data_IF_135622461114
#
_entry.id   IF_135622461114
#
_cell.length_a   1.000
_cell.length_b   1.000
_cell.length_c   1.000
_cell.angle_alpha   90.00
_cell.angle_beta   90.00
_cell.angle_gamma   90.00
#
_symmetry.space_group_name_H-M   'P 1'
#
loop_
_entity.id
_entity.type
_entity.pdbx_description
1 polymer ?
#
# COMPACT_ATOMS: atom_id res chain seq x y z
N UNK A 1 -8.04 -23.67 31.47
CA UNK A 1 -8.32 -23.03 30.59
C UNK A 1 -7.03 -23.32 29.25
N UNK A 2 -7.57 -23.34 28.47
CA UNK A 2 -6.84 -24.27 27.23
C UNK A 2 -6.21 -22.98 26.34
N UNK A 3 -4.72 -23.14 25.98
CA UNK A 3 -3.89 -22.73 25.08
C UNK A 3 -4.70 -22.42 24.18
N UNK A 4 -4.74 -20.72 23.57
CA UNK A 4 -5.39 -20.36 22.18
C UNK A 4 -4.00 -20.19 21.21
N UNK A 5 -4.10 -21.15 20.88
CA UNK A 5 -3.53 -21.73 19.60
C UNK A 5 -3.60 -21.85 18.17
N UNK A 6 -2.91 -20.22 17.72
CA UNK A 6 -3.59 -19.96 16.31
C UNK A 6 -2.62 -20.64 15.37
N UNK A 7 -3.42 -20.95 13.79
CA UNK A 7 -3.04 -21.49 12.73
C UNK A 7 -3.04 -21.08 12.05
N UNK A 8 -1.68 -20.64 11.45
CA UNK A 8 -1.28 -19.62 10.13
C UNK A 8 -1.33 -20.92 8.86
N UNK A 9 -1.62 -20.58 7.79
CA UNK A 9 -2.26 -21.46 6.69
C UNK A 9 -2.10 -20.79 5.15
N UNK A 10 -0.89 -20.82 4.54
CA UNK A 10 -0.56 -20.27 3.45
C UNK A 10 -0.70 -21.13 2.35
N UNK A 11 -1.68 -20.62 1.62
CA UNK A 11 -1.97 -21.45 0.21
C UNK A 11 -1.38 -20.68 -1.12
N UNK A 12 -0.67 -21.06 -1.65
CA UNK A 12 0.09 -20.86 -2.98
C UNK A 12 0.20 -21.76 -4.22
N UNK A 13 0.08 -20.86 -5.42
CA UNK A 13 -0.21 -22.09 -6.81
C UNK A 13 1.55 -22.11 -6.79
N UNK A 14 2.69 -21.28 -6.24
CA UNK A 14 3.65 -21.73 -6.74
C UNK A 14 4.36 -22.62 -6.11
N UNK A 15 4.87 -23.53 -6.81
CA UNK A 15 5.26 -24.94 -6.88
C UNK A 15 7.31 -24.93 -7.02
N UNK A 16 8.00 -23.71 -6.93
CA UNK A 16 9.24 -23.88 -7.21
C UNK A 16 9.72 -23.32 -6.24
N UNK A 17 8.67 -22.78 -4.72
CA UNK A 17 8.95 -22.22 -3.61
C UNK A 17 8.99 -22.77 -2.17
N UNK A 18 10.07 -22.33 -1.54
CA UNK A 18 9.89 -23.25 -0.07
C UNK A 18 9.14 -22.39 0.55
N UNK A 19 8.87 -22.97 1.89
CA UNK A 19 7.59 -22.65 2.53
C UNK A 19 8.02 -21.35 3.14
N UNK A 20 9.53 -21.03 3.68
CA UNK A 20 9.78 -19.36 4.05
C UNK A 20 9.73 -18.37 2.86
N UNK A 21 9.95 -18.74 1.76
CA UNK A 21 9.85 -17.77 0.87
C UNK A 21 8.93 -17.22 0.18
N UNK A 22 7.69 -18.55 0.88
CA UNK A 22 6.49 -17.98 0.29
C UNK A 22 5.89 -17.18 1.63
N UNK A 23 6.11 -17.26 2.60
CA UNK A 23 5.77 -16.58 3.77
C UNK A 23 6.37 -14.96 3.68
N UNK A 24 8.05 -15.35 2.95
CA UNK A 24 8.39 -13.77 2.96
C UNK A 24 7.48 -12.92 1.75
N UNK A 25 7.19 -13.85 0.75
CA UNK A 25 6.88 -13.10 0.10
C UNK A 25 5.48 -12.93 0.37
N UNK A 26 4.84 -13.59 1.36
CA UNK A 26 3.48 -12.90 1.58
C UNK A 26 3.61 -11.51 2.76
N UNK A 27 4.49 -11.56 3.20
CA UNK A 27 5.36 -10.74 4.27
C UNK A 27 5.64 -8.87 3.52
N UNK A 28 5.90 -9.30 2.53
CA UNK A 28 6.25 -8.28 1.64
C UNK A 28 5.29 -7.26 0.63
N UNK A 29 3.74 -7.74 0.80
CA UNK A 29 2.60 -7.72 0.46
C UNK A 29 1.87 -6.46 1.40
N UNK A 30 2.66 -6.61 2.74
CA UNK A 30 2.31 -5.86 3.70
C UNK A 30 2.67 -4.27 2.92
N UNK A 31 3.38 -3.78 2.06
CA UNK A 31 3.35 -2.61 1.20
C UNK A 31 2.22 -2.20 0.59
N UNK A 32 1.83 -3.14 0.05
CA UNK A 32 0.63 -2.76 -0.72
C UNK A 32 -0.39 -2.18 0.26
N UNK A 33 -0.57 -3.05 1.70
CA UNK A 33 -1.35 -2.44 2.86
C UNK A 33 -1.41 -1.13 3.14
N UNK A 34 0.41 -0.78 3.25
CA UNK A 34 0.58 0.69 3.85
C UNK A 34 -0.27 1.68 2.09
N UNK A 35 0.24 1.73 0.92
CA UNK A 35 -0.12 1.83 -0.47
C UNK A 35 -1.88 2.38 0.03
N UNK A 36 -2.22 1.10 0.42
CA UNK A 36 -3.97 1.30 0.61
C UNK A 36 -4.42 2.36 1.50
N UNK A 37 -3.42 1.79 2.33
CA UNK A 37 -4.20 3.33 3.80
C UNK A 37 -3.91 4.21 3.50
N UNK A 38 -2.67 4.72 2.61
CA UNK A 38 -2.32 5.86 2.73
C UNK A 38 -3.25 6.27 1.44
N UNK A 39 -4.02 5.22 0.27
CA UNK A 39 -4.84 6.35 -0.17
C UNK A 39 -6.16 6.56 0.41
N UNK A 40 -6.60 5.80 1.03
CA UNK A 40 -7.64 5.50 2.20
C UNK A 40 -8.08 6.62 2.92
N UNK A 41 -6.71 6.63 3.75
CA UNK A 41 -6.46 7.61 4.99
C UNK A 41 -5.78 9.29 4.40
N UNK A 42 -4.81 8.74 3.60
CA UNK A 42 -4.14 9.82 2.86
C UNK A 42 -4.55 11.13 1.93
N UNK A 43 -4.86 10.50 0.72
CA UNK A 43 -6.02 11.45 -0.31
C UNK A 43 -7.66 11.16 0.17
N UNK A 44 -7.63 10.62 0.99
CA UNK A 44 -9.59 10.31 1.50
C UNK A 44 -10.34 9.64 0.13
N UNK A 45 -9.58 8.56 -0.65
CA UNK A 45 -10.23 8.24 -1.87
C UNK A 45 -11.71 7.75 -1.84
N UNK A 46 -11.64 7.44 -0.53
CA UNK A 46 -13.06 6.62 -0.63
C UNK A 46 -14.49 7.34 0.53
N UNK A 47 -14.07 8.52 0.61
CA UNK A 47 -14.86 9.67 1.43
C UNK A 47 -15.75 10.95 1.03
N UNK A 48 -15.58 11.00 -0.53
CA UNK A 48 -16.14 11.70 -1.05
C UNK A 48 -17.34 11.01 -2.28
N UNK A 49 -18.57 10.59 -1.64
CA UNK A 49 -19.60 10.31 -2.45
C UNK A 49 -20.11 11.03 -3.71
N UNK A 50 -19.28 10.73 -4.90
CA UNK A 50 -20.22 11.38 -5.87
C UNK A 50 -21.51 10.69 -6.20
N UNK A 51 -22.26 11.40 -7.32
CA UNK A 51 -23.35 11.15 -7.46
C UNK A 51 -23.97 9.74 -7.68
N UNK A 52 -22.64 9.05 -8.33
CA UNK A 52 -23.59 7.94 -8.78
C UNK A 52 -22.26 6.73 -8.55
N UNK A 53 -22.09 5.23 -9.29
CA UNK A 53 -21.09 4.07 -8.72
C UNK A 53 -19.77 4.73 -10.11
N UNK A 54 -20.57 5.00 -10.87
CA UNK A 54 -19.13 5.34 -12.10
C UNK A 54 -18.69 6.13 -11.76
N UNK A 55 -19.05 7.29 -11.38
CA UNK A 55 -18.72 8.56 -10.62
C UNK A 55 -17.43 8.23 -9.52
N UNK A 56 -17.97 7.61 -8.67
CA UNK A 56 -17.00 7.33 -7.69
C UNK A 56 -16.17 6.71 -8.08
N UNK A 57 -16.16 5.63 -9.32
CA UNK A 57 -15.09 4.87 -9.42
C UNK A 57 -14.28 5.58 -10.70
N UNK A 58 -14.50 6.64 -11.32
CA UNK A 58 -13.46 7.88 -11.94
C UNK A 58 -13.36 8.58 -10.54
N UNK A 59 -13.60 8.88 -9.53
CA UNK A 59 -12.97 10.12 -8.62
C UNK A 59 -11.81 8.57 -8.21
N UNK A 60 -12.22 7.70 -8.01
CA UNK A 60 -11.20 6.48 -7.56
C UNK A 60 -9.70 6.48 -7.96
N UNK A 61 -10.23 6.79 -9.44
CA UNK A 61 -9.05 6.13 -10.33
C UNK A 61 -7.97 7.52 -10.49
N UNK A 62 -8.85 8.81 -10.15
CA UNK A 62 -8.17 10.10 -10.37
C UNK A 62 -7.33 10.41 -8.83
N UNK A 63 -7.91 9.62 -7.83
CA UNK A 63 -7.21 9.79 -6.29
C UNK A 63 -5.73 9.09 -6.81
N UNK A 64 -5.80 7.80 -7.10
CA UNK A 64 -4.56 7.08 -7.51
C UNK A 64 -3.91 7.51 -8.53
N UNK A 65 -4.09 8.00 -9.63
CA UNK A 65 -3.24 8.31 -10.45
C UNK A 65 -2.27 9.81 -9.87
N UNK A 66 -3.29 10.73 -8.52
CA UNK A 66 -2.31 11.77 -8.42
C UNK A 66 -1.36 11.42 -6.93
N UNK A 67 -2.06 10.15 -6.17
CA UNK A 67 -0.82 10.06 -5.52
C UNK A 67 0.39 8.68 -6.21
N UNK A 68 0.56 8.47 -7.13
CA UNK A 68 0.94 7.90 -8.17
C UNK A 68 2.25 9.03 -8.88
N UNK A 69 1.94 9.65 -9.51
CA UNK A 69 2.14 10.99 -9.76
C UNK A 69 3.12 12.19 -8.53
N UNK A 70 2.74 12.13 -7.31
CA UNK A 70 3.43 12.91 -6.07
C UNK A 70 4.39 11.68 -5.64
N UNK A 71 4.56 10.44 -5.61
CA UNK A 71 5.00 9.43 -5.03
C UNK A 71 6.30 9.61 -6.38
N UNK A 72 6.31 9.56 -7.04
CA UNK A 72 7.44 9.47 -8.58
C UNK A 72 8.15 11.15 -8.43
N UNK A 73 7.24 11.96 -8.40
CA UNK A 73 7.92 13.39 -7.66
C UNK A 73 8.97 13.25 -6.36
N UNK A 74 8.15 12.74 -5.70
CA UNK A 74 9.10 12.62 -4.39
C UNK A 74 10.48 11.74 -4.71
N UNK A 75 10.20 10.97 -5.50
CA UNK A 75 11.72 10.16 -6.04
C UNK A 75 12.04 10.94 -7.22
N UNK A 76 12.21 12.01 -7.40
CA UNK A 76 12.67 12.80 -8.47
C UNK A 76 13.72 13.67 -7.67
N UNK A 77 13.15 14.20 -6.12
CA UNK A 77 13.63 14.98 -5.52
C UNK A 77 14.72 14.83 -4.73
N UNK A 78 15.96 15.45 -5.14
CA UNK A 78 17.32 15.22 -4.23
C UNK A 78 17.25 14.97 -3.19
N UNK A 79 18.16 13.84 -2.56
CA UNK A 79 17.78 13.56 -1.05
C UNK A 79 18.83 15.19 -0.20
N UNK A 80 18.67 16.18 -0.39
CA UNK A 80 18.87 16.81 0.30
C UNK A 80 18.65 17.20 1.93
N UNK A 81 19.14 16.42 2.83
CA UNK A 81 18.64 16.53 4.15
C UNK A 81 18.20 17.72 4.54
N UNK A 82 16.90 18.10 4.81
CA UNK A 82 16.55 19.65 5.12
C UNK A 82 17.36 20.28 6.45
N UNK A 83 18.44 19.37 7.21
CA UNK A 83 19.07 19.56 8.20
C UNK A 83 21.26 20.14 7.70
N UNK A 84 21.14 19.68 5.94
CA UNK A 84 22.76 20.39 5.95
C UNK A 84 22.41 21.50 5.42
N UNK A 85 21.93 22.50 5.45
CA UNK A 85 21.74 24.01 5.13
C UNK A 85 22.22 24.76 6.52
N UNK A 86 22.24 24.33 6.95
CA UNK A 86 22.45 24.83 8.71
C UNK A 86 23.76 24.75 9.42
N UNK A 87 24.89 24.56 8.72
CA UNK A 87 25.69 24.11 9.22
C UNK A 87 27.25 24.71 8.19
#
# INVERSE_FOLDING_TARGET
MFDDIRYFFYITTLRGRTAGEVVELANGRCDQENVIEQLKNGVNAMRMPVRDLESNWAYMVMAALAWNLKAWFGLLMPNVGRWYAQM
#
